data_IF_063343715696
#
_entry.id   IF_063343715696
#
_cell.length_a   1.000
_cell.length_b   1.000
_cell.length_c   1.000
_cell.angle_alpha   90.00
_cell.angle_beta   90.00
_cell.angle_gamma   90.00
#
_symmetry.space_group_name_H-M   'P 1'
#
loop_
_entity.id
_entity.type
_entity.pdbx_description
1 polymer ?
#
# COMPACT_ATOMS: atom_id res chain seq x y z
N UNK A 1 11.14 42.67 37.85
CA UNK A 1 10.65 41.85 37.16
C UNK A 1 11.18 39.83 37.59
N UNK A 2 9.79 39.35 38.52
CA UNK A 2 10.30 37.69 38.68
C UNK A 2 9.79 37.16 37.70
N UNK A 3 10.37 36.20 36.82
CA UNK A 3 9.85 35.36 35.98
C UNK A 3 9.66 35.91 34.85
N UNK A 4 11.00 36.64 34.12
CA UNK A 4 10.73 37.35 32.63
C UNK A 4 12.30 36.25 32.33
N UNK A 5 11.59 35.24 31.41
CA UNK A 5 12.21 34.57 30.51
C UNK A 5 11.95 35.18 28.94
N UNK A 6 13.33 34.98 27.97
CA UNK A 6 12.98 35.15 26.87
C UNK A 6 13.02 33.14 26.38
N UNK A 7 12.02 32.94 25.41
CA UNK A 7 12.01 31.56 25.56
C UNK A 7 12.20 31.44 23.74
N UNK A 8 13.19 30.60 23.61
CA UNK A 8 13.51 30.19 21.93
C UNK A 8 13.47 28.39 21.98
N UNK A 9 12.97 28.04 20.69
CA UNK A 9 13.06 26.48 20.73
C UNK A 9 14.28 26.05 18.98
N UNK A 10 14.76 25.59 18.93
CA UNK A 10 15.61 24.98 18.06
C UNK A 10 15.07 23.87 17.74
N UNK A 11 15.13 23.36 16.38
CA UNK A 11 14.56 21.48 16.09
C UNK A 11 16.11 21.54 15.14
N UNK A 12 16.75 20.35 15.99
CA UNK A 12 17.98 19.46 15.65
C UNK A 12 17.60 18.46 14.70
N UNK A 13 18.49 17.87 14.28
CA UNK A 13 18.56 16.63 13.24
C UNK A 13 19.37 15.97 13.63
N UNK A 14 19.00 14.38 14.06
CA UNK A 14 19.59 13.40 14.83
C UNK A 14 20.01 12.62 13.51
N UNK A 15 21.26 11.78 13.24
CA UNK A 15 21.48 10.97 12.27
C UNK A 15 20.69 9.69 12.49
N UNK A 16 20.03 8.89 11.71
CA UNK A 16 19.82 7.11 11.63
C UNK A 16 21.03 6.39 11.90
N UNK A 17 20.90 5.66 13.26
CA UNK A 17 21.69 4.59 13.26
C UNK A 17 21.20 2.80 13.45
N UNK A 18 22.23 2.20 12.67
CA UNK A 18 22.61 0.82 12.58
C UNK A 18 22.98 -0.13 13.52
N UNK A 19 22.40 -0.95 14.06
CA UNK A 19 23.00 -1.61 15.38
C UNK A 19 23.12 -3.09 15.29
N UNK A 20 24.55 -3.39 14.87
CA UNK A 20 24.67 -5.05 14.77
C UNK A 20 24.45 -5.90 16.45
N UNK A 21 23.49 -6.57 16.38
CA UNK A 21 22.89 -7.30 17.54
C UNK A 21 23.35 -8.81 17.17
N UNK A 22 24.99 -9.52 18.24
CA UNK A 22 24.94 -10.51 18.24
C UNK A 22 24.06 -11.41 19.87
N UNK A 23 23.31 -12.44 19.16
CA UNK A 23 22.46 -12.83 19.82
C UNK A 23 23.06 -14.75 20.25
N UNK A 24 23.81 -15.06 21.98
CA UNK A 24 23.88 -16.23 21.62
C UNK A 24 23.38 -16.47 22.66
N UNK A 25 22.85 -18.14 22.19
CA UNK A 25 21.94 -18.54 23.18
C UNK A 25 22.68 -20.46 23.67
N UNK A 26 22.16 -20.67 24.73
CA UNK A 26 22.85 -22.10 25.48
C UNK A 26 22.03 -22.82 24.55
N UNK A 27 23.22 -24.35 24.25
CA UNK A 27 22.57 -25.79 24.15
C UNK A 27 23.23 -26.67 24.81
N UNK A 28 22.07 -27.68 24.93
CA UNK A 28 22.18 -28.42 26.36
C UNK A 28 22.31 -30.07 25.69
N UNK A 29 22.97 -30.87 25.85
CA UNK A 29 22.89 -32.46 25.53
C UNK A 29 22.17 -32.79 27.00
N UNK A 30 21.27 -33.87 26.57
CA UNK A 30 20.45 -34.34 27.72
C UNK A 30 22.11 -35.71 27.57
N UNK A 31 22.28 -36.41 28.61
CA UNK A 31 23.27 -37.34 28.73
C UNK A 31 22.63 -38.74 28.84
N UNK A 32 21.51 -38.77 28.77
CA UNK A 32 20.93 -40.36 28.74
C UNK A 32 20.32 -40.05 27.49
N UNK A 33 20.02 -39.60 26.30
CA UNK A 33 19.82 -39.80 25.14
C UNK A 33 20.38 -38.91 24.16
N UNK A 34 21.24 -38.39 24.45
CA UNK A 34 22.49 -37.53 23.99
C UNK A 34 21.08 -36.35 22.79
N UNK A 35 19.62 -36.14 23.60
CA UNK A 35 19.82 -34.83 22.35
C UNK A 35 19.76 -33.50 22.52
N UNK A 36 19.85 -32.80 21.36
CA UNK A 36 20.15 -31.56 21.85
C UNK A 36 19.58 -30.17 21.70
N UNK A 37 19.32 -29.64 22.88
CA UNK A 37 18.23 -28.60 23.07
C UNK A 37 19.03 -27.37 23.22
N UNK A 38 18.21 -26.39 22.29
CA UNK A 38 18.39 -25.07 21.81
C UNK A 38 17.62 -24.02 22.76
N UNK A 39 18.25 -22.92 23.72
CA UNK A 39 17.22 -21.97 23.84
C UNK A 39 16.71 -20.94 23.52
N UNK A 40 15.65 -21.30 23.36
CA UNK A 40 14.66 -20.18 22.22
C UNK A 40 15.26 -18.94 22.27
N UNK A 41 15.19 -18.71 20.91
CA UNK A 41 15.45 -16.92 19.92
C UNK A 41 14.41 -15.98 20.17
N UNK A 42 14.92 -14.89 20.07
CA UNK A 42 14.01 -13.65 19.89
C UNK A 42 13.12 -13.96 18.34
N UNK A 43 12.16 -13.29 18.42
CA UNK A 43 11.32 -13.25 17.55
C UNK A 43 12.16 -12.69 16.24
N UNK A 44 11.93 -12.85 14.70
CA UNK A 44 12.57 -12.66 13.57
C UNK A 44 11.69 -13.13 12.62
N UNK A 45 12.18 -12.02 11.40
CA UNK A 45 11.25 -11.46 10.56
C UNK A 45 11.25 -12.83 9.65
N UNK A 46 12.05 -13.63 9.25
CA UNK A 46 12.40 -14.91 9.05
C UNK A 46 13.19 -16.05 10.04
N UNK A 47 12.72 -17.35 10.39
CA UNK A 47 13.54 -18.50 11.01
C UNK A 47 15.19 -18.30 10.61
N UNK A 48 16.22 -17.90 10.73
CA UNK A 48 17.70 -17.74 10.62
C UNK A 48 17.74 -16.55 10.16
N UNK A 49 17.00 -15.47 9.71
CA UNK A 49 17.51 -13.87 9.36
C UNK A 49 17.84 -13.16 9.85
N UNK A 50 19.11 -12.73 9.30
CA UNK A 50 19.94 -11.84 9.90
C UNK A 50 19.25 -10.29 10.22
N UNK A 51 18.69 -9.78 9.48
CA UNK A 51 17.80 -8.71 9.79
C UNK A 51 16.86 -8.50 10.50
N UNK A 52 16.20 -7.67 11.37
CA UNK A 52 16.06 -7.27 12.76
C UNK A 52 14.38 -7.49 11.45
N UNK A 53 13.17 -7.16 12.25
CA UNK A 53 11.80 -6.68 11.83
C UNK A 53 11.75 -5.04 11.46
N UNK A 54 12.11 -4.39 12.41
CA UNK A 54 12.86 -2.96 12.22
C UNK A 54 13.23 -2.86 11.16
N UNK A 55 14.32 -3.13 10.83
CA UNK A 55 15.12 -3.15 9.43
C UNK A 55 14.26 -2.85 8.44
N UNK A 56 13.55 -4.28 8.12
CA UNK A 56 12.38 -4.64 7.44
C UNK A 56 11.49 -3.39 7.04
N UNK A 57 10.48 -3.28 8.07
CA UNK A 57 9.87 -2.07 8.48
C UNK A 57 10.01 -0.85 7.95
N UNK A 58 11.40 -0.17 8.15
CA UNK A 58 12.03 0.76 8.05
C UNK A 58 12.20 0.93 6.29
N UNK A 59 12.90 -0.27 6.09
CA UNK A 59 13.20 0.19 4.21
C UNK A 59 11.85 0.18 3.16
N UNK A 60 10.76 -0.86 4.11
CA UNK A 60 9.45 -0.60 3.58
C UNK A 60 8.66 0.44 3.75
N UNK A 61 8.54 1.42 4.30
CA UNK A 61 8.39 2.60 5.03
C UNK A 61 8.91 3.61 4.05
N UNK A 62 10.23 3.88 3.94
CA UNK A 62 11.34 4.76 3.24
C UNK A 62 10.53 4.42 1.80
N UNK A 63 10.67 3.09 1.09
CA UNK A 63 10.43 2.75 0.01
C UNK A 63 8.66 3.05 -0.45
N UNK A 64 8.00 2.65 -0.14
CA UNK A 64 6.40 3.01 -0.04
C UNK A 64 5.33 4.19 0.00
N UNK A 65 5.25 4.83 1.41
CA UNK A 65 5.69 6.12 1.95
C UNK A 65 6.30 7.24 1.69
N UNK A 66 7.58 7.01 1.68
CA UNK A 66 8.08 7.90 1.73
C UNK A 66 8.97 7.83 -0.20
N UNK A 67 8.62 7.07 -0.69
CA UNK A 67 8.75 7.07 -2.03
C UNK A 67 10.57 6.89 -2.35
N UNK A 68 11.37 6.43 -1.91
CA UNK A 68 12.23 6.43 -1.90
C UNK A 68 13.03 4.61 -2.30
N UNK A 69 13.68 4.88 -3.57
CA UNK A 69 13.87 3.73 -4.19
C UNK A 69 15.26 2.65 -3.73
N UNK A 70 15.00 1.49 -3.53
CA UNK A 70 15.75 0.87 -2.66
C UNK A 70 17.49 0.75 -2.82
N UNK A 71 17.29 1.49 -4.05
CA UNK A 71 18.95 1.60 -4.45
C UNK A 71 19.87 3.05 -3.79
N UNK A 72 18.13 4.23 -3.72
CA UNK A 72 18.38 5.11 -2.69
C UNK A 72 19.28 4.69 -1.56
N UNK A 73 17.90 3.96 -0.83
CA UNK A 73 18.37 3.60 0.98
C UNK A 73 19.73 3.10 1.02
N UNK A 74 20.01 1.93 -0.18
CA UNK A 74 21.02 1.51 -0.29
C UNK A 74 22.31 2.70 0.00
N UNK A 75 21.98 3.58 -0.81
CA UNK A 75 23.49 4.36 -1.05
C UNK A 75 23.63 5.19 0.70
N UNK A 76 22.60 5.76 1.13
CA UNK A 76 21.86 6.24 2.81
C UNK A 76 23.24 5.35 3.58
N UNK A 77 22.81 4.19 3.13
CA UNK A 77 23.15 3.37 4.42
C UNK A 77 24.68 3.03 4.41
N UNK A 78 25.26 3.00 3.05
CA UNK A 78 26.09 3.01 2.25
C UNK A 78 27.22 4.17 3.25
N UNK A 79 26.69 5.16 3.07
CA UNK A 79 27.26 6.52 3.96
C UNK A 79 27.32 6.40 5.11
N UNK A 80 26.76 5.72 6.03
CA UNK A 80 26.84 5.48 7.18
C UNK A 80 27.87 4.45 7.40
N UNK A 81 28.21 3.67 6.89
CA UNK A 81 29.07 2.06 6.80
C UNK A 81 28.10 1.35 6.80
N UNK A 82 27.27 1.35 6.44
CA UNK A 82 26.61 -0.38 6.54
C UNK A 82 26.27 -0.34 4.87
N UNK A 83 27.03 -1.86 4.50
CA UNK A 83 27.38 -2.35 3.52
C UNK A 83 26.22 -3.45 3.47
N UNK A 84 24.71 -3.13 2.28
CA UNK A 84 24.12 -4.19 2.04
C UNK A 84 23.76 -4.09 0.83
N UNK A 85 23.36 -5.08 -0.06
CA UNK A 85 23.12 -5.42 -1.33
C UNK A 85 21.36 -5.02 -1.70
N UNK A 86 21.45 -4.23 -2.57
CA UNK A 86 19.74 -3.96 -3.30
C UNK A 86 18.91 -5.47 -2.77
N UNK A 87 19.77 -6.33 -3.71
CA UNK A 87 18.80 -8.04 -3.52
C UNK A 87 18.18 -8.16 -1.77
N UNK A 88 19.24 -7.76 -1.09
CA UNK A 88 18.57 -8.20 0.30
C UNK A 88 17.61 -7.07 0.89
N UNK A 89 18.02 -5.86 0.58
CA UNK A 89 16.42 -5.28 0.95
C UNK A 89 15.00 -5.41 -0.01
N UNK A 90 15.18 -5.91 -1.11
CA UNK A 90 14.07 -6.33 -2.11
C UNK A 90 13.83 -7.55 -1.60
N UNK A 91 14.45 -8.68 -1.00
CA UNK A 91 14.02 -9.37 -0.07
C UNK A 91 13.51 -9.41 1.37
N UNK A 92 13.45 -8.35 1.64
CA UNK A 92 13.18 -7.82 3.38
C UNK A 92 12.02 -7.06 2.81
N UNK A 93 11.82 -6.71 1.96
CA UNK A 93 10.26 -6.40 1.36
C UNK A 93 9.36 -7.57 1.26
N UNK A 94 9.66 -8.84 0.62
CA UNK A 94 8.82 -9.85 0.12
C UNK A 94 9.10 -10.55 1.43
N UNK A 95 9.49 -10.21 2.59
CA UNK A 95 9.78 -11.28 3.13
C UNK A 95 8.59 -11.10 4.61
N UNK A 96 8.57 -9.26 4.34
CA UNK A 96 7.29 -8.71 5.12
C UNK A 96 6.54 -8.98 4.77
N UNK A 97 6.12 -8.69 3.17
CA UNK A 97 4.84 -8.76 2.82
C UNK A 97 4.10 -9.95 3.09
N UNK A 98 5.13 -10.90 2.63
CA UNK A 98 4.59 -12.73 2.86
C UNK A 98 3.86 -12.56 4.60
N UNK A 99 4.29 -11.93 4.87
CA UNK A 99 3.71 -11.85 7.01
C UNK A 99 2.56 -10.92 6.81
N UNK A 100 2.42 -10.40 6.18
CA UNK A 100 1.24 -9.38 6.60
C UNK A 100 0.06 -9.61 4.94
N UNK A 101 0.30 -10.51 4.28
CA UNK A 101 -0.38 -10.90 2.63
C UNK A 101 -1.84 -11.31 2.98
N UNK A 102 -1.67 -11.94 4.28
CA UNK A 102 -3.16 -12.37 4.48
C UNK A 102 -4.37 -11.27 5.39
N UNK A 103 -3.10 -10.37 5.95
CA UNK A 103 -4.27 -8.77 5.87
C UNK A 103 -5.10 -8.13 5.50
N UNK A 104 -4.22 -8.74 3.22
CA UNK A 104 -5.33 -7.96 2.23
C UNK A 104 -6.66 -8.25 2.09
N UNK A 105 -6.60 -9.76 2.36
CA UNK A 105 -7.79 -10.11 2.33
C UNK A 105 -8.69 -9.75 3.32
N UNK A 106 -8.55 -9.91 4.43
CA UNK A 106 -9.20 -9.42 6.04
C UNK A 106 -9.68 -7.87 5.63
N UNK A 107 -8.90 -7.17 4.89
CA UNK A 107 -9.30 -5.54 4.57
C UNK A 107 -9.81 -5.50 3.68
N UNK A 108 -9.68 -6.24 2.63
CA UNK A 108 -10.69 -6.84 1.24
C UNK A 108 -12.90 -6.96 2.23
N UNK A 109 -12.15 -7.78 2.69
CA UNK A 109 -13.32 -8.58 3.41
C UNK A 109 -14.21 -7.20 4.21
N UNK A 110 -13.51 -6.46 4.76
CA UNK A 110 -14.05 -5.35 5.86
C UNK A 110 -14.68 -4.31 4.89
N UNK A 111 -13.85 -4.09 3.90
CA UNK A 111 -14.53 -3.17 3.03
C UNK A 111 -15.92 -3.40 2.43
N UNK A 112 -15.67 -4.69 1.42
CA UNK A 112 -16.98 -5.26 1.56
C UNK A 112 -18.52 -5.21 2.25
N UNK A 113 -18.04 -5.03 3.58
CA UNK A 113 -18.98 -5.29 4.73
C UNK A 113 -19.89 -4.02 4.75
N UNK A 114 -19.28 -2.63 3.72
CA UNK A 114 -20.13 -1.84 4.01
C UNK A 114 -20.96 -1.26 2.85
N UNK A 115 -21.95 -0.57 3.30
CA UNK A 115 -23.62 -0.37 1.83
C UNK A 115 -22.48 0.23 0.46
N UNK A 116 -21.51 0.59 0.66
CA UNK A 116 -20.97 0.74 -1.13
C UNK A 116 -19.26 1.18 -1.15
N UNK A 117 -18.56 0.77 -1.80
CA UNK A 117 -17.27 1.12 -2.37
C UNK A 117 -17.01 1.36 -4.02
N UNK A 118 -15.97 2.17 -3.21
CA UNK A 118 -15.66 2.90 -4.78
C UNK A 118 -14.74 1.97 -5.69
N UNK A 119 -14.43 1.85 -7.07
CA UNK A 119 -13.77 1.12 -7.57
C UNK A 119 -12.75 1.85 -8.68
N UNK A 120 -11.52 2.07 -8.96
CA UNK A 120 -10.70 2.54 -9.89
C UNK A 120 -9.53 1.96 -10.12
N UNK A 121 -9.17 2.26 -11.23
CA UNK A 121 -8.07 1.45 -11.81
C UNK A 121 -6.98 2.60 -12.76
N UNK A 122 -5.74 2.71 -12.16
CA UNK A 122 -4.64 3.72 -12.62
C UNK A 122 -3.83 2.93 -13.59
N UNK A 123 -3.36 2.75 -14.67
CA UNK A 123 -2.22 2.34 -15.37
C UNK A 123 -0.89 2.82 -14.50
N UNK A 124 -0.19 1.47 -14.92
CA UNK A 124 1.19 1.28 -14.61
C UNK A 124 2.35 1.13 -15.92
N UNK A 125 3.51 1.57 -15.67
CA UNK A 125 4.08 1.00 -16.62
C UNK A 125 5.26 0.29 -15.86
N UNK A 126 5.03 -1.47 -16.52
CA UNK A 126 6.30 -2.72 -15.52
C UNK A 126 6.95 -3.16 -16.51
N UNK A 127 7.77 -4.06 -16.24
CA UNK A 127 8.43 -4.69 -17.72
C UNK A 127 7.76 -6.25 -17.52
N UNK A 128 7.80 -6.05 -19.06
CA UNK A 128 7.12 -6.67 -19.82
C UNK A 128 7.31 -6.92 -21.24
N UNK A 129 7.34 -8.15 -22.12
CA UNK A 129 8.24 -8.23 -23.19
C UNK A 129 7.12 -7.70 -24.67
N UNK A 130 5.62 -7.10 -24.22
CA UNK A 130 5.33 -6.32 -24.61
C UNK A 130 5.01 -5.27 -24.90
N UNK A 131 5.62 -4.40 -24.15
CA UNK A 131 5.76 -3.01 -23.80
C UNK A 131 4.00 -2.53 -23.40
N UNK A 132 3.27 -2.92 -22.96
CA UNK A 132 1.83 -3.46 -22.26
C UNK A 132 1.64 -2.45 -20.97
N UNK A 133 0.49 -2.10 -20.83
CA UNK A 133 0.49 -1.12 -19.66
C UNK A 133 -0.17 -2.45 -18.60
N UNK A 134 0.42 -2.03 -17.12
CA UNK A 134 -0.21 -3.04 -16.48
C UNK A 134 -1.36 -1.74 -15.93
N UNK A 135 -2.14 -2.26 -14.53
CA UNK A 135 -3.15 -1.53 -13.80
C UNK A 135 -2.86 -1.78 -12.56
N UNK A 136 -2.66 -0.97 -11.59
CA UNK A 136 -3.44 -0.75 -9.94
C UNK A 136 -4.68 -0.58 -10.00
N UNK A 137 -5.63 -1.82 -9.64
CA UNK A 137 -6.80 -1.32 -9.35
C UNK A 137 -6.97 -1.50 -8.08
N UNK A 138 -7.86 -0.19 -7.48
CA UNK A 138 -8.15 -0.16 -5.79
C UNK A 138 -9.74 -0.20 -5.81
N UNK A 139 -9.97 -0.81 -4.37
CA UNK A 139 -11.34 -0.81 -4.06
C UNK A 139 -11.27 -0.14 -2.38
N UNK A 140 -12.34 0.80 -2.60
CA UNK A 140 -11.83 2.04 -1.45
C UNK A 140 -13.68 2.11 -0.34
N UNK A 141 -13.23 2.83 0.73
CA UNK A 141 -14.67 3.50 1.45
C UNK A 141 -14.41 4.07 2.65
N UNK A 142 -14.78 4.19 3.32
CA UNK A 142 -14.57 5.24 5.01
C UNK A 142 -14.04 4.06 5.54
N UNK A 143 -13.47 2.70 5.58
CA UNK A 143 -12.87 1.54 6.29
C UNK A 143 -11.86 1.49 5.93
N UNK A 144 -11.52 1.66 4.50
CA UNK A 144 -9.94 1.56 4.17
C UNK A 144 -9.89 1.46 2.10
N UNK A 145 -8.84 0.64 2.31
CA UNK A 145 -8.94 0.93 0.61
C UNK A 145 -7.53 -0.72 0.64
N UNK A 146 -8.68 -1.13 -0.49
CA UNK A 146 -7.66 -2.62 -1.01
C UNK A 146 -7.15 -2.45 -2.18
N UNK A 147 -5.56 -2.90 -2.67
CA UNK A 147 -5.13 -2.35 -4.10
C UNK A 147 -4.63 -4.11 -4.57
N UNK A 148 -4.68 -4.00 -5.87
CA UNK A 148 -4.46 -5.29 -6.58
C UNK A 148 -3.85 -4.73 -7.83
N UNK A 149 -2.76 -5.28 -8.06
CA UNK A 149 -1.69 -4.94 -9.40
C UNK A 149 -2.23 -6.25 -10.56
N UNK A 150 -2.29 -5.96 -11.61
CA UNK A 150 -3.04 -6.80 -12.40
C UNK A 150 -2.04 -6.25 -13.72
N UNK A 151 -2.24 -7.36 -15.11
CA UNK A 151 -1.20 -6.66 -16.24
C UNK A 151 -2.44 -6.72 -17.64
N UNK A 152 -4.01 -6.48 -17.02
CA UNK A 152 -4.40 -6.55 -17.73
C UNK A 152 -5.76 -5.33 -17.13
N UNK A 153 -6.59 -4.46 -17.78
CA UNK A 153 -7.61 -3.83 -17.37
C UNK A 153 -8.87 -4.60 -17.97
N UNK A 154 -8.88 -5.86 -17.14
CA UNK A 154 -10.21 -6.80 -17.43
C UNK A 154 -11.42 -6.34 -16.92
N UNK A 155 -12.63 -6.16 -17.08
CA UNK A 155 -13.69 -6.15 -16.04
C UNK A 155 -13.78 -7.46 -15.24
N UNK A 156 -12.92 -8.88 -15.53
CA UNK A 156 -12.70 -9.76 -14.75
C UNK A 156 -12.06 -9.37 -13.50
N UNK A 157 -10.98 -8.36 -13.37
CA UNK A 157 -10.54 -8.05 -12.35
C UNK A 157 -11.63 -7.10 -11.10
N UNK A 158 -12.53 -6.68 -11.80
CA UNK A 158 -13.27 -5.73 -10.96
C UNK A 158 -14.33 -6.84 -10.31
N UNK A 159 -14.72 -7.76 -11.21
CA UNK A 159 -15.41 -8.84 -10.66
C UNK A 159 -14.89 -9.85 -9.38
N UNK A 160 -13.73 -10.21 -10.17
CA UNK A 160 -13.31 -10.61 -8.56
C UNK A 160 -13.00 -9.86 -7.00
N UNK A 161 -12.39 -8.43 -7.61
CA UNK A 161 -12.47 -7.77 -6.30
C UNK A 161 -13.92 -7.64 -5.74
N UNK A 162 -15.02 -7.67 -6.37
CA UNK A 162 -16.31 -7.90 -5.34
C UNK A 162 -16.81 -8.95 -5.17
N UNK A 163 -16.02 -10.29 -5.35
CA UNK A 163 -16.47 -11.55 -4.73
C UNK A 163 -16.72 -11.32 -3.66
N UNK A 164 -17.79 -11.74 -3.14
CA UNK A 164 -18.80 -11.61 -1.92
C UNK A 164 -19.17 -10.34 -1.57
N UNK A 165 -19.66 -9.70 -2.82
CA UNK A 165 -20.65 -8.29 -2.21
C UNK A 165 -21.99 -8.95 -2.87
N UNK A 166 -22.96 -9.00 -1.85
CA UNK A 166 -24.23 -9.16 -1.81
C UNK A 166 -24.92 -8.00 -2.20
N UNK A 167 -24.96 -7.45 -1.70
CA UNK A 167 -25.59 -6.07 -1.48
C UNK A 167 -25.63 -5.03 -1.28
N UNK A 168 -25.72 -3.68 -2.39
CA UNK A 168 -25.11 -2.18 -1.40
C UNK A 168 -24.51 -1.31 -3.17
N UNK A 169 -23.83 -0.46 -3.26
CA UNK A 169 -23.67 0.16 -4.28
C UNK A 169 -22.45 0.23 -4.31
N UNK A 170 -21.94 0.29 -6.04
CA UNK A 170 -20.70 0.14 -6.92
C UNK A 170 -20.46 1.35 -7.27
N UNK A 171 -19.71 1.91 -6.95
CA UNK A 171 -19.74 3.64 -7.62
C UNK A 171 -18.25 3.65 -8.28
N UNK A 172 -18.19 3.47 -9.94
CA UNK A 172 -16.89 3.71 -10.52
C UNK A 172 -17.27 4.48 -11.52
N UNK A 173 -16.01 4.46 -12.61
CA UNK A 173 -16.12 5.43 -13.24
C UNK A 173 -16.66 5.04 -14.61
N UNK A 174 -16.89 5.71 -15.99
CA UNK A 174 -17.76 5.21 -17.40
C UNK A 174 -16.87 3.63 -17.90
N UNK A 175 -15.79 3.36 -17.11
CA UNK A 175 -15.02 2.32 -18.22
C UNK A 175 -16.23 1.13 -18.47
N UNK A 176 -16.32 0.63 -19.46
CA UNK A 176 -16.59 -0.54 -19.71
C UNK A 176 -16.74 -1.55 -19.32
N UNK A 177 -15.68 -1.86 -18.71
CA UNK A 177 -15.08 -3.09 -17.90
C UNK A 177 -15.88 -3.26 -16.46
N UNK A 178 -17.23 -2.17 -16.44
CA UNK A 178 -17.64 -2.81 -14.86
C UNK A 178 -19.73 -3.04 -15.76
N UNK A 179 -19.63 -2.76 -17.06
CA UNK A 179 -21.08 -2.70 -17.39
C UNK A 179 -21.21 -4.27 -17.10
N UNK A 180 -20.90 -5.20 -16.46
CA UNK A 180 -21.77 -6.54 -15.70
C UNK A 180 -22.09 -6.10 -14.90
N UNK A 181 -22.14 -4.82 -13.80
CA UNK A 181 -22.90 -4.74 -12.64
C UNK A 181 -24.19 -3.94 -13.22
N UNK A 182 -24.56 -3.62 -14.42
CA UNK A 182 -25.92 -3.81 -14.90
C UNK A 182 -26.95 -4.83 -14.30
N UNK A 183 -26.30 -6.24 -15.17
CA UNK A 183 -27.11 -7.32 -14.59
C UNK A 183 -27.12 -8.12 -13.12
N UNK A 184 -26.95 -6.89 -12.50
CA UNK A 184 -26.79 -7.33 -10.95
C UNK A 184 -27.92 -6.95 -10.58
N UNK A 185 -29.01 -7.85 -9.76
CA UNK A 185 -30.41 -7.33 -8.75
C UNK A 185 -30.13 -6.86 -8.41
N UNK A 186 -28.86 -7.07 -7.04
CA UNK A 186 -28.85 -6.27 -5.58
C UNK A 186 -27.67 -5.08 -5.55
N UNK A 187 -26.91 -5.21 -6.33
CA UNK A 187 -25.56 -4.04 -6.50
C UNK A 187 -26.48 -2.84 -7.62
N UNK A 188 -26.14 -1.93 -7.13
CA UNK A 188 -26.47 -0.66 -7.61
C UNK A 188 -25.60 0.00 -8.20
N UNK A 189 -25.13 0.01 -9.42
CA UNK A 189 -24.25 0.78 -10.37
C UNK A 189 -24.47 2.68 -10.22
N UNK A 190 -23.37 3.19 -9.12
CA UNK A 190 -23.25 4.49 -9.76
C UNK A 190 -22.06 5.10 -10.26
N UNK A 191 -22.23 6.32 -11.12
CA UNK A 191 -21.28 6.49 -11.65
C UNK A 191 -19.98 7.97 -10.78
N UNK A 192 -18.86 8.38 -10.69
CA UNK A 192 -18.08 8.95 -9.50
C UNK A 192 -18.47 10.04 -10.46
N UNK A 193 -18.77 11.69 -9.03
CA UNK A 193 -18.58 12.84 -9.45
C UNK A 193 -17.16 13.13 -10.32
N UNK A 194 -16.32 12.80 -9.24
CA UNK A 194 -15.50 13.70 -9.93
C UNK A 194 -14.62 13.10 -10.85
N UNK A 195 -15.11 12.10 -11.41
CA UNK A 195 -15.05 11.65 -13.25
C UNK A 195 -15.44 12.40 -13.99
N UNK A 196 -16.90 12.81 -13.96
CA UNK A 196 -17.22 13.71 -14.66
C UNK A 196 -17.03 15.33 -14.77
N UNK A 197 -16.82 15.72 -13.44
CA UNK A 197 -16.25 16.65 -13.32
C UNK A 197 -14.90 17.43 -13.57
N UNK A 198 -13.91 15.87 -13.47
CA UNK A 198 -12.66 16.29 -14.61
C UNK A 198 -12.77 16.30 -16.13
N UNK A 199 -13.87 15.74 -16.62
CA UNK A 199 -14.46 15.93 -18.56
C UNK A 199 -15.10 17.37 -18.34
N UNK A 200 -15.84 17.90 -17.79
CA UNK A 200 -16.07 19.34 -17.84
C UNK A 200 -15.33 20.69 -17.32
N UNK A 201 -14.20 19.88 -16.49
CA UNK A 201 -12.93 20.90 -16.26
C UNK A 201 -12.44 20.60 -17.46
N UNK A 202 -11.83 20.10 -18.12
CA UNK A 202 -11.04 19.48 -19.12
C UNK A 202 -11.33 20.48 -20.51
N UNK A 203 -13.06 20.29 -20.90
CA UNK A 203 -13.84 21.18 -21.37
C UNK A 203 -13.91 22.08 -21.63
N UNK A 204 -13.65 23.08 -20.34
CA UNK A 204 -13.41 24.50 -20.29
C UNK A 204 -12.62 25.38 -21.19
N UNK A 205 -11.80 24.79 -21.61
CA UNK A 205 -10.84 25.21 -22.35
C UNK A 205 -11.25 25.25 -24.28
N UNK A 206 -12.46 24.90 -24.15
CA UNK A 206 -13.32 24.86 -25.47
C UNK A 206 -14.56 25.23 -25.45
N UNK A 207 -15.25 25.07 -24.82
CA UNK A 207 -16.67 25.54 -23.97
C UNK A 207 -16.83 26.14 -22.84
N UNK A 208 -16.73 27.53 -22.99
CA UNK A 208 -16.93 28.29 -21.36
C UNK A 208 -17.95 27.91 -20.78
N UNK A 209 -18.84 27.42 -21.33
CA UNK A 209 -20.63 26.41 -20.66
C UNK A 209 -19.90 25.74 -19.77
N UNK A 210 -19.39 25.01 -19.93
CA UNK A 210 -18.74 23.86 -19.05
C UNK A 210 -18.23 24.31 -17.77
N UNK A 211 -18.49 25.23 -17.18
CA UNK A 211 -17.84 26.33 -16.31
C UNK A 211 -18.95 25.93 -15.11
N UNK A 212 -20.49 26.48 -15.87
CA UNK A 212 -21.64 26.41 -14.96
C UNK A 212 -21.95 24.59 -14.33
N UNK A 213 -21.48 23.64 -15.13
CA UNK A 213 -21.41 22.32 -14.80
C UNK A 213 -20.59 21.92 -13.45
N UNK A 214 -19.46 22.23 -14.20
CA UNK A 214 -18.37 22.11 -12.65
C UNK A 214 -18.54 22.47 -11.36
N UNK A 215 -19.19 24.10 -11.33
CA UNK A 215 -19.68 24.91 -10.24
C UNK A 215 -20.70 24.27 -9.49
N UNK A 216 -21.75 23.78 -10.41
CA UNK A 216 -23.14 22.60 -10.19
C UNK A 216 -22.20 21.25 -9.09
N UNK A 217 -21.41 20.87 -10.02
CA UNK A 217 -20.90 20.10 -9.43
C UNK A 217 -20.25 19.69 -7.54
N UNK A 218 -19.57 20.93 -7.68
CA UNK A 218 -19.12 21.64 -6.60
C UNK A 218 -19.85 21.70 -5.40
N UNK A 219 -20.63 22.33 -5.82
CA UNK A 219 -21.96 21.89 -4.52
C UNK A 219 -22.54 20.38 -4.02
N UNK A 220 -22.03 19.56 -4.48
CA UNK A 220 -21.83 18.15 -3.96
C UNK A 220 -20.98 17.98 -2.95
N UNK A 221 -19.98 18.33 -3.00
CA UNK A 221 -18.44 18.35 -2.01
C UNK A 221 -18.25 19.44 -0.79
N UNK A 222 -19.58 20.13 -0.83
CA UNK A 222 -20.03 21.54 0.32
C UNK A 222 -20.64 20.75 1.43
#
# INVERSE_FOLDING_TARGET
MKNCFEESSEIDVNERKYIHRRHQRQKYSCKDCHNVVTAPGGVKLTPGGEYSIQMATQIVGDKFEDHIPLERQRKQMYRVGLNVEVKTLFGLTEHLYRRISSLNELIRQDILSEKWVNIDESPIDFYNPNKSKGYIWSMSNPRGAYYQFEPTRSGAVAQEMLRGYENGCVVTDGFSGYNFLKNQETIKHAFCWAHVRRKFFEAMNHDPKAEAVVDLIDQLYE
#
